data_IF_908357787773
#
_entry.id   IF_908357787773
#
_cell.length_a   1.000
_cell.length_b   1.000
_cell.length_c   1.000
_cell.angle_alpha   90.00
_cell.angle_beta   90.00
_cell.angle_gamma   90.00
#
_symmetry.space_group_name_H-M   'P 1'
#
loop_
_entity.id
_entity.type
_entity.pdbx_description
1 polymer ?
#
# COMPACT_ATOMS: atom_id res chain seq x y z
N UNK A 1 -2.77 13.87 4.49
CA UNK A 1 -1.54 12.95 3.22
C UNK A 1 -2.57 11.76 3.55
N UNK A 2 -2.90 10.86 2.52
CA UNK A 2 -3.32 9.77 2.54
C UNK A 2 -2.24 8.59 2.46
N UNK A 3 -2.07 7.63 3.76
CA UNK A 3 -1.00 6.47 3.12
C UNK A 3 -1.90 5.16 2.78
N UNK A 4 -1.38 4.26 2.05
CA UNK A 4 -1.60 3.71 1.84
C UNK A 4 -1.40 1.93 1.82
N UNK A 5 -2.03 1.39 2.56
CA UNK A 5 -1.13 0.07 3.26
C UNK A 5 -1.66 -1.38 2.52
N UNK A 6 -0.95 -2.00 1.83
CA UNK A 6 -1.52 -3.10 0.80
C UNK A 6 -1.22 -4.95 1.52
N UNK A 7 -2.26 -5.18 2.19
CA UNK A 7 -2.31 -6.78 2.66
C UNK A 7 -1.82 -7.61 2.26
N UNK A 8 -1.35 -8.46 2.24
CA UNK A 8 -1.62 -10.24 1.86
C UNK A 8 -2.00 -10.93 2.21
N UNK A 9 -3.30 -11.32 1.71
CA UNK A 9 -4.13 -12.39 2.90
C UNK A 9 -3.36 -13.73 3.35
N UNK A 10 -2.54 -13.98 2.54
CA UNK A 10 -1.77 -15.14 2.86
C UNK A 10 -1.00 -15.30 4.21
N UNK A 11 -0.43 -14.02 4.92
CA UNK A 11 0.35 -14.36 6.27
C UNK A 11 -0.95 -14.20 6.90
N UNK A 12 -0.88 -15.20 7.63
CA UNK A 12 -1.75 -15.22 9.23
C UNK A 12 -1.44 -14.10 9.98
N UNK A 13 -2.66 -14.02 10.25
CA UNK A 13 -3.27 -12.39 11.63
C UNK A 13 -2.84 -11.82 10.18
N UNK A 14 -2.89 -11.28 9.13
CA UNK A 14 -2.82 -9.90 8.45
C UNK A 14 -3.58 -9.02 8.95
N UNK A 15 -4.39 -8.73 9.57
CA UNK A 15 -5.59 -7.97 10.31
C UNK A 15 -5.19 -7.16 11.59
N UNK A 16 -4.74 -8.45 12.45
CA UNK A 16 -3.62 -7.62 13.76
C UNK A 16 -2.76 -6.72 13.23
N UNK A 17 -2.15 -7.54 12.12
CA UNK A 17 -0.82 -6.70 11.94
C UNK A 17 -0.78 -5.32 11.03
N UNK A 18 -2.89 -5.04 10.69
CA UNK A 18 -2.83 -3.98 9.88
C UNK A 18 -3.71 -3.08 11.26
N UNK A 19 -3.91 -3.90 12.35
CA UNK A 19 -4.31 -2.75 13.52
C UNK A 19 -3.24 -1.77 13.79
N UNK A 20 -1.97 -1.77 13.69
CA UNK A 20 -1.00 -0.81 14.17
C UNK A 20 -0.75 0.05 13.22
N UNK A 21 -1.25 0.14 12.39
CA UNK A 21 -1.31 1.00 11.28
C UNK A 21 -1.91 2.60 11.63
N UNK A 22 -1.18 3.30 10.46
CA UNK A 22 -1.56 4.72 10.76
C UNK A 22 -2.99 4.84 10.33
N UNK A 23 -4.25 5.58 11.42
CA UNK A 23 -5.26 5.81 11.27
C UNK A 23 -5.68 6.33 10.38
N UNK A 24 -7.10 5.91 9.69
CA UNK A 24 -7.22 6.60 8.29
C UNK A 24 -6.57 6.10 7.04
N UNK A 25 -5.73 5.32 6.89
CA UNK A 25 -5.05 4.73 6.01
C UNK A 25 -6.28 3.61 5.08
N UNK A 26 -6.13 4.09 3.55
CA UNK A 26 -6.60 2.98 2.78
C UNK A 26 -6.00 1.64 2.42
N UNK A 27 -6.99 0.96 2.82
CA UNK A 27 -6.17 -0.39 2.51
C UNK A 27 -6.29 -1.06 1.51
N UNK A 28 -5.51 -2.05 0.78
CA UNK A 28 -5.95 -3.09 -0.52
C UNK A 28 -5.43 -3.70 -0.06
N UNK A 29 -6.38 -4.85 -0.10
CA UNK A 29 -5.96 -6.42 0.17
C UNK A 29 -5.51 -6.97 -1.10
N UNK A 30 -4.59 -7.90 -1.09
CA UNK A 30 -4.27 -8.35 -2.79
C UNK A 30 -4.96 -9.61 -3.06
N UNK A 31 -5.46 -9.61 -4.45
CA UNK A 31 -6.07 -10.54 -4.75
C UNK A 31 -4.81 -11.87 -4.76
N UNK A 32 -4.83 -13.31 -4.13
CA UNK A 32 -3.83 -13.99 -4.37
C UNK A 32 -3.82 -14.94 -5.47
N UNK A 33 -4.47 -14.36 -6.13
CA UNK A 33 -4.75 -15.36 -7.48
C UNK A 33 -3.84 -14.33 -8.78
N UNK A 34 -3.17 -13.20 -8.28
CA UNK A 34 -2.89 -12.14 -9.34
C UNK A 34 -1.48 -12.07 -8.86
N UNK A 35 -0.61 -11.13 -9.49
CA UNK A 35 1.13 -10.85 -9.37
C UNK A 35 0.87 -9.47 -8.28
N UNK A 36 1.16 -9.45 -7.15
CA UNK A 36 1.54 -8.24 -5.53
C UNK A 36 2.05 -7.23 -7.06
N UNK A 37 3.04 -7.39 -7.50
CA UNK A 37 3.56 -6.18 -7.86
C UNK A 37 3.06 -5.33 -8.71
N UNK A 38 2.26 -5.96 -9.65
CA UNK A 38 1.36 -5.63 -10.94
C UNK A 38 -0.09 -4.73 -9.92
N UNK A 39 -0.60 -5.63 -8.97
CA UNK A 39 -1.54 -4.89 -8.65
C UNK A 39 -1.01 -3.97 -7.83
N UNK A 40 -0.13 -3.48 -6.93
CA UNK A 40 0.49 -2.52 -6.50
C UNK A 40 0.52 -1.38 -7.88
N UNK A 41 1.31 -1.58 -8.41
CA UNK A 41 1.14 -1.05 -9.57
C UNK A 41 0.15 -0.22 -10.18
N UNK A 42 -0.70 -1.41 -10.55
CA UNK A 42 -2.30 -0.91 -10.98
C UNK A 42 -3.09 0.36 -10.32
N UNK A 43 -2.95 0.25 -8.58
CA UNK A 43 -3.34 1.13 -7.41
C UNK A 43 -2.57 2.53 -7.89
N UNK A 44 -1.16 2.01 -7.89
CA UNK A 44 -0.09 3.64 -7.90
C UNK A 44 -1.23 4.15 -9.18
N UNK A 45 -0.85 3.85 -10.23
CA UNK A 45 -1.10 4.27 -11.54
C UNK A 45 -2.16 5.11 -11.83
N UNK A 46 -3.57 4.90 -10.91
CA UNK A 46 -4.33 5.79 -10.44
C UNK A 46 -4.33 6.79 -9.58
N UNK A 47 -2.82 7.53 -9.30
CA UNK A 47 -2.73 8.47 -8.33
C UNK A 47 -1.60 9.18 -9.28
N UNK A 48 -2.30 10.33 -9.72
CA UNK A 48 -1.53 11.48 -9.96
C UNK A 48 -0.14 12.38 -9.70
N UNK A 49 0.10 12.40 -8.13
CA UNK A 49 0.79 12.89 -7.26
C UNK A 49 1.32 12.34 -6.62
N UNK A 50 2.19 11.02 -7.08
CA UNK A 50 3.19 10.17 -6.01
C UNK A 50 4.53 10.83 -6.27
N UNK A 51 4.45 11.88 -4.82
CA UNK A 51 5.65 11.84 -5.06
C UNK A 51 6.95 10.75 -4.42
N UNK A 52 7.98 10.45 -4.85
CA UNK A 52 9.37 9.88 -4.80
C UNK A 52 9.60 10.58 -3.26
N UNK A 53 9.96 9.60 -2.29
CA UNK A 53 10.57 10.06 -0.73
C UNK A 53 12.12 10.48 -1.64
N UNK A 54 12.66 10.04 -1.89
CA UNK A 54 13.73 10.94 -2.70
C UNK A 54 14.10 12.50 -3.38
N UNK A 55 12.78 12.75 -3.60
CA UNK A 55 12.73 14.17 -4.37
C UNK A 55 12.36 14.96 -3.18
N UNK A 56 12.28 14.90 -1.79
CA UNK A 56 12.32 15.61 -0.94
C UNK A 56 13.24 15.62 0.06
N UNK A 57 14.40 15.28 -0.48
CA UNK A 57 15.56 15.15 0.43
C UNK A 57 16.45 16.14 -0.66
N UNK A 58 16.50 17.25 0.05
CA UNK A 58 17.45 18.21 -0.68
C UNK A 58 18.67 18.52 0.40
N UNK A 59 19.47 17.71 0.22
CA UNK A 59 21.13 17.84 1.08
C UNK A 59 21.79 19.38 0.41
#
# INVERSE_FOLDING_TARGET
MTSSVFLDSQILDYQQLAENVTPNSEFVIFDTTQDGVAQITQVLTARSNLRRYSDCLSW
#
